data_IF_260717798812
#
_entry.id   IF_260717798812
#
_cell.length_a   1.000
_cell.length_b   1.000
_cell.length_c   1.000
_cell.angle_alpha   90.00
_cell.angle_beta   90.00
_cell.angle_gamma   90.00
#
_symmetry.space_group_name_H-M   'P 1'
#
loop_
_entity.id
_entity.type
_entity.pdbx_description
1 polymer ?
#
# COMPACT_ATOMS: atom_id res chain seq x y z
N UNK A 1 -2.44 6.01 24.61
CA UNK A 1 -2.23 5.64 23.08
C UNK A 1 -3.26 6.46 22.54
N UNK A 2 -3.32 7.72 22.16
CA UNK A 2 -4.67 8.67 21.09
C UNK A 2 -4.89 7.43 19.57
N UNK A 3 -6.23 7.13 19.67
CA UNK A 3 -6.49 6.05 19.22
C UNK A 3 -7.35 7.76 17.62
N UNK A 4 -6.24 8.08 17.11
CA UNK A 4 -6.38 9.06 16.00
C UNK A 4 -7.80 8.16 15.45
N UNK A 5 -8.52 9.02 15.34
CA UNK A 5 -10.05 8.74 14.75
C UNK A 5 -9.28 8.84 13.34
N UNK A 6 -8.88 8.19 12.57
CA UNK A 6 -8.31 8.39 10.79
C UNK A 6 -9.87 8.12 10.15
N UNK A 7 -10.17 9.41 9.35
CA UNK A 7 -11.37 9.46 8.39
C UNK A 7 -11.80 8.03 7.69
N UNK A 8 -12.95 7.53 7.79
CA UNK A 8 -13.30 6.35 6.51
C UNK A 8 -12.45 6.51 5.71
N UNK A 9 -12.56 7.64 4.89
CA UNK A 9 -12.35 8.68 3.41
C UNK A 9 -10.63 8.07 3.09
N UNK A 10 -9.94 8.48 4.33
CA UNK A 10 -8.41 7.69 3.77
C UNK A 10 -8.03 6.77 4.28
N UNK A 11 -9.30 5.62 4.98
CA UNK A 11 -8.56 4.39 4.75
C UNK A 11 -8.69 3.83 3.11
N UNK A 12 -10.10 4.45 2.71
CA UNK A 12 -10.50 3.81 1.70
C UNK A 12 -9.69 4.27 0.71
N UNK A 13 -9.01 5.55 0.60
CA UNK A 13 -8.52 5.83 -0.36
C UNK A 13 -7.05 4.87 0.10
N UNK A 14 -6.35 4.79 0.99
CA UNK A 14 -4.90 3.56 1.29
C UNK A 14 -5.57 2.12 0.75
N UNK A 15 -6.86 2.24 0.58
CA UNK A 15 -7.30 0.61 0.31
C UNK A 15 -7.26 0.81 -1.16
N UNK A 16 -7.59 1.54 -1.62
CA UNK A 16 -7.91 2.33 -3.22
C UNK A 16 -6.55 2.28 -3.92
N UNK A 17 -5.36 3.13 -3.65
CA UNK A 17 -3.76 2.85 -3.51
C UNK A 17 -3.68 1.39 -3.97
N UNK A 18 -3.77 0.29 -2.62
CA UNK A 18 -3.00 -0.80 -2.79
C UNK A 18 -3.70 -1.49 -3.51
N UNK A 19 -4.76 -1.27 -4.21
CA UNK A 19 -5.51 -2.28 -5.12
C UNK A 19 -4.90 -1.75 -6.57
N UNK A 20 -4.02 -0.93 -6.68
CA UNK A 20 -3.78 -1.00 -7.91
C UNK A 20 -2.52 -2.04 -8.48
N UNK A 21 -1.99 -2.61 -7.54
CA UNK A 21 -1.28 -3.46 -7.04
C UNK A 21 -1.53 -4.61 -7.70
N UNK A 22 -3.11 -4.96 -7.31
CA UNK A 22 -3.46 -6.00 -7.81
C UNK A 22 -3.04 -6.72 -9.40
N UNK A 23 -2.91 -8.14 -9.32
CA UNK A 23 -2.53 -8.27 -10.80
C UNK A 23 -3.43 -8.71 -11.94
N UNK A 24 -4.99 -8.56 -11.46
CA UNK A 24 -5.13 -8.64 -12.40
C UNK A 24 -6.28 -7.12 -12.93
N UNK A 25 -5.60 -6.21 -12.58
CA UNK A 25 -6.10 -4.80 -12.59
C UNK A 25 -4.69 -3.99 -13.25
N UNK A 26 -3.24 -4.64 -12.99
CA UNK A 26 -2.38 -4.18 -13.33
C UNK A 26 -2.02 -2.32 -13.95
N UNK A 27 -2.09 -1.61 -12.70
CA UNK A 27 -1.96 -0.46 -12.79
C UNK A 27 -1.39 0.20 -11.71
N UNK A 28 -0.31 -0.39 -11.28
CA UNK A 28 0.62 0.03 -10.48
C UNK A 28 1.27 1.22 -10.77
N UNK A 29 1.27 1.83 -11.95
CA UNK A 29 2.53 2.80 -12.40
C UNK A 29 1.24 3.89 -12.63
N UNK A 30 0.11 4.05 -12.22
CA UNK A 30 -1.20 5.01 -12.18
C UNK A 30 -0.71 5.60 -10.69
N UNK A 31 -0.51 4.71 -9.54
CA UNK A 31 -0.45 5.23 -8.39
C UNK A 31 0.10 6.55 -8.21
N UNK A 32 0.71 7.68 -9.29
CA UNK A 32 1.18 8.91 -9.22
C UNK A 32 -0.05 9.44 -9.99
N UNK A 33 -0.48 9.08 -10.73
CA UNK A 33 -1.64 9.64 -11.07
C UNK A 33 -2.80 9.32 -10.07
N UNK A 34 -3.73 8.67 -9.56
CA UNK A 34 -4.01 8.49 -8.63
C UNK A 34 -3.75 9.61 -7.43
N UNK A 35 -2.53 9.90 -6.68
CA UNK A 35 -2.63 10.28 -6.27
C UNK A 35 -2.32 12.30 -6.17
N UNK A 36 -1.96 12.44 -7.52
CA UNK A 36 -2.03 13.76 -8.06
C UNK A 36 -3.02 14.67 -7.83
N UNK A 37 -4.41 14.41 -8.09
CA UNK A 37 -5.72 15.25 -7.77
C UNK A 37 -5.46 15.64 -6.49
N UNK A 38 -4.99 14.72 -5.43
CA UNK A 38 -5.02 14.81 -3.92
C UNK A 38 -4.34 15.91 -3.51
N UNK A 39 -5.16 17.06 -2.55
CA UNK A 39 -4.80 18.17 -1.91
C UNK A 39 -3.16 17.60 -0.78
N UNK A 40 -2.35 18.29 -0.60
CA UNK A 40 -1.20 17.68 0.02
C UNK A 40 -1.84 17.43 1.78
N UNK A 41 -2.74 17.82 2.52
CA UNK A 41 -2.96 17.29 3.38
C UNK A 41 -3.64 15.94 3.54
N UNK A 42 -4.51 15.97 2.43
CA UNK A 42 -4.93 14.35 1.78
C UNK A 42 -4.21 13.54 1.83
N UNK A 43 -2.49 13.73 1.27
CA UNK A 43 -1.66 12.80 0.99
C UNK A 43 -0.83 12.42 1.91
N UNK A 44 -0.30 13.74 2.47
CA UNK A 44 -0.08 13.24 3.73
C UNK A 44 -1.33 12.19 5.07
N UNK A 45 -2.12 12.82 5.00
CA UNK A 45 -2.77 11.47 5.66
C UNK A 45 -2.96 10.63 5.52
N UNK A 46 -2.84 9.98 4.31
CA UNK A 46 -2.81 8.81 3.71
C UNK A 46 -1.27 8.34 3.90
N UNK A 47 -0.33 9.11 3.81
CA UNK A 47 1.21 8.66 4.16
C UNK A 47 1.10 7.73 5.54
N UNK A 48 0.69 9.25 6.61
CA UNK A 48 0.87 8.64 7.87
C UNK A 48 -0.30 7.55 8.33
N UNK A 49 -1.21 7.07 7.43
CA UNK A 49 -2.42 6.53 7.81
C UNK A 49 -0.96 5.02 7.31
N UNK A 50 -0.62 4.81 5.84
CA UNK A 50 0.11 3.59 5.72
C UNK A 50 1.33 3.52 6.32
N UNK A 51 1.90 4.42 7.14
CA UNK A 51 3.13 4.20 7.62
C UNK A 51 2.55 3.61 9.21
N UNK A 52 1.68 4.27 9.81
CA UNK A 52 1.12 3.15 10.85
C UNK A 52 0.66 1.98 10.71
N UNK A 53 -0.06 2.02 9.66
CA UNK A 53 -0.30 0.36 9.65
C UNK A 53 1.36 -0.52 9.11
N UNK A 54 2.13 0.12 8.75
CA UNK A 54 3.17 -0.61 8.79
C UNK A 54 4.00 -1.10 10.18
N UNK A 55 4.29 -0.30 10.89
CA UNK A 55 4.67 0.16 12.41
C UNK A 55 3.91 -0.90 13.01
N UNK A 56 2.73 -0.59 13.07
CA UNK A 56 1.84 -1.67 13.93
C UNK A 56 1.16 -2.89 13.30
N UNK A 57 2.09 -3.38 11.82
CA UNK A 57 1.91 -4.78 11.36
C UNK A 57 0.89 -4.82 11.06
N UNK A 58 -0.01 -4.08 10.39
CA UNK A 58 -1.61 -4.39 10.04
C UNK A 58 -1.68 -4.78 8.74
N UNK A 59 0.39 -4.59 8.02
CA UNK A 59 0.29 -5.33 6.53
C UNK A 59 0.48 -6.08 6.44
N UNK A 60 0.63 -7.99 6.36
CA UNK A 60 0.72 -8.98 6.31
C UNK A 60 0.52 -9.77 5.02
N UNK A 61 0.77 -11.03 5.08
CA UNK A 61 0.62 -12.59 3.96
C UNK A 61 -0.56 -12.18 3.71
N UNK A 62 -2.30 -11.95 5.04
CA UNK A 62 -3.01 -11.83 4.26
C UNK A 62 -3.93 -10.35 3.59
N UNK A 63 -2.98 -9.49 3.80
CA UNK A 63 -3.43 -8.22 3.10
C UNK A 63 -2.65 -8.13 1.86
N UNK A 64 -1.78 -8.56 1.93
CA UNK A 64 -0.99 -8.88 0.17
C UNK A 64 -1.82 -9.98 -0.40
N UNK A 65 -2.53 -10.46 -0.19
CA UNK A 65 -3.47 -11.52 -0.44
C UNK A 65 -4.46 -10.83 -1.05
N UNK A 66 -5.17 -10.01 -0.42
CA UNK A 66 -6.42 -8.90 -0.14
C UNK A 66 -5.85 -8.15 -1.52
N UNK A 67 -4.97 -7.59 -1.18
CA UNK A 67 -4.47 -6.40 -2.18
C UNK A 67 -3.95 -6.88 -3.75
N UNK A 68 -3.29 -7.76 -3.63
CA UNK A 68 -2.78 -8.30 -4.98
C UNK A 68 -3.17 -9.73 -5.57
N UNK A 69 -4.36 -10.04 -5.01
CA UNK A 69 -5.21 -11.14 -5.41
C UNK A 69 -4.18 -12.56 -5.43
N UNK A 70 -3.02 -12.47 -4.97
CA UNK A 70 -1.94 -13.28 -4.73
C UNK A 70 -1.03 -13.46 -3.48
N UNK A 71 -0.53 -15.33 -3.43
CA UNK A 71 -0.15 -15.70 -1.96
C UNK A 71 1.59 -14.85 -1.68
N UNK A 72 1.89 -14.11 -1.20
CA UNK A 72 3.25 -14.05 -0.58
C UNK A 72 3.76 -15.20 -0.40
N UNK A 73 5.29 -15.24 -0.02
CA UNK A 73 6.04 -16.52 0.08
C UNK A 73 6.13 -16.86 1.45
N UNK A 74 6.34 -15.45 2.10
CA UNK A 74 5.88 -15.40 3.48
C UNK A 74 5.95 -14.00 4.14
N UNK A 75 5.67 -14.21 5.26
CA UNK A 75 4.93 -12.80 6.26
C UNK A 75 6.17 -11.59 5.78
N UNK A 76 7.35 -12.11 6.00
CA UNK A 76 8.31 -10.97 5.57
C UNK A 76 8.49 -10.26 4.23
N UNK A 77 8.39 -10.88 3.32
CA UNK A 77 8.08 -10.65 1.94
C UNK A 77 7.04 -9.89 1.94
N UNK A 78 5.64 -10.49 2.44
CA UNK A 78 4.50 -9.07 2.26
C UNK A 78 4.74 -8.24 3.00
N UNK A 79 5.50 -8.34 4.24
CA UNK A 79 5.84 -6.94 4.29
C UNK A 79 6.95 -5.97 4.22
N UNK A 80 7.42 -6.40 3.22
CA UNK A 80 8.91 -6.02 2.51
C UNK A 80 8.03 -5.68 1.55
N UNK A 81 6.88 -6.11 0.65
CA UNK A 81 6.09 -5.29 -0.76
C UNK A 81 5.66 -3.91 -0.12
N UNK A 82 4.66 -3.78 0.73
CA UNK A 82 3.97 -2.79 1.48
C UNK A 82 5.45 -2.17 1.74
N UNK A 83 6.46 -2.00 2.21
CA UNK A 83 7.35 -1.30 2.31
C UNK A 83 7.80 -0.33 1.32
N UNK A 84 8.11 -0.86 0.12
CA UNK A 84 8.37 -1.15 -1.36
C UNK A 84 7.35 -0.30 -1.75
N UNK A 85 6.41 -0.39 -1.77
CA UNK A 85 5.01 0.63 -2.68
C UNK A 85 4.78 1.85 -1.40
N UNK A 86 5.10 1.62 -0.42
CA UNK A 86 5.06 2.86 0.63
C UNK A 86 6.71 3.87 0.01
N UNK A 87 7.25 3.18 -0.35
CA UNK A 87 8.92 3.81 -0.89
C UNK A 87 8.54 4.25 -2.44
N UNK A 88 8.05 3.97 -3.28
CA UNK A 88 7.49 4.37 -4.19
C UNK A 88 6.28 5.10 -4.49
N UNK A 89 5.29 5.34 -3.65
CA UNK A 89 4.51 6.08 -3.43
C UNK A 89 4.41 7.19 -2.78
N UNK A 90 5.48 7.35 -1.98
CA UNK A 90 5.60 8.71 -1.17
C UNK A 90 7.28 9.39 -0.93
N UNK A 91 8.17 8.51 -2.00
CA UNK A 91 9.97 8.79 -1.29
C UNK A 91 10.42 8.47 -2.35
N UNK A 92 9.56 8.43 -3.72
CA UNK A 92 10.80 8.40 -4.82
C UNK A 92 11.30 6.86 -5.38
N UNK A 93 10.92 5.94 -4.74
CA UNK A 93 11.49 4.41 -4.83
C UNK A 93 11.29 3.78 -6.16
N UNK A 94 11.68 2.94 -5.90
CA UNK A 94 10.98 1.97 -7.76
C UNK A 94 9.66 1.28 -7.73
N UNK A 95 8.93 1.28 -8.71
CA UNK A 95 7.57 0.17 -8.79
C UNK A 95 7.91 -1.25 -8.15
N UNK A 96 7.53 -1.28 -7.41
CA UNK A 96 7.47 -3.08 -7.29
C UNK A 96 6.28 -4.11 -7.85
N UNK A 97 7.50 -5.05 -8.59
CA UNK A 97 6.95 -5.64 -9.49
C UNK A 97 6.19 -7.05 -8.40
N UNK A 98 4.97 -7.44 -8.36
CA UNK A 98 4.27 -8.10 -7.73
C UNK A 98 4.95 -9.79 -7.33
N UNK A 99 5.34 -10.04 -8.74
CA UNK A 99 6.11 -11.20 -8.98
C UNK A 99 6.94 -11.49 -8.12
N UNK A 100 8.00 -10.06 -7.74
CA UNK A 100 8.98 -10.86 -6.97
C UNK A 100 8.99 -11.41 -5.46
N UNK A 101 7.61 -10.81 -4.90
CA UNK A 101 6.83 -11.04 -3.92
C UNK A 101 6.43 -12.74 -3.67
N UNK A 102 5.66 -12.66 -4.50
CA UNK A 102 4.41 -14.29 -4.46
C UNK A 102 5.14 -14.96 -4.57
N UNK A 103 4.52 -16.44 -3.91
CA UNK A 103 4.98 -17.40 -3.72
C UNK A 103 4.34 -18.79 -5.13
N UNK A 104 5.54 -18.57 -6.39
CA UNK A 104 4.43 -19.61 -7.43
C UNK A 104 4.26 -21.01 -7.31
#
# INVERSE_FOLDING_TARGET
MSIMHISPKIEDRLATLLAHFNVNVAMSDEVEDYLAPFPTADKQAIRQEFELRLKENLLGAAEFRRFTACRARDEETARQFFKDVYAYAFEGGEEPDVRDYWNR
#
